data_IF_675737747728
#
_entry.id   IF_675737747728
#
_cell.length_a   1.000
_cell.length_b   1.000
_cell.length_c   1.000
_cell.angle_alpha   90.00
_cell.angle_beta   90.00
_cell.angle_gamma   90.00
#
_symmetry.space_group_name_H-M   'P 1'
#
loop_
_entity.id
_entity.type
_entity.pdbx_description
1 polymer ?
#
# COMPACT_ATOMS: atom_id res chain seq x y z
N UNK A 1 6.68 -11.86 7.45
CA UNK A 1 5.45 -11.10 7.77
C UNK A 1 6.34 -9.84 7.50
N UNK A 2 6.22 -8.86 6.24
CA UNK A 2 7.08 -8.03 6.15
C UNK A 2 5.78 -6.61 6.06
N UNK A 3 5.16 -6.88 6.57
CA UNK A 3 3.81 -5.90 6.54
C UNK A 3 3.09 -5.95 8.09
N UNK A 4 2.95 -4.98 9.28
CA UNK A 4 2.71 -4.69 10.72
C UNK A 4 1.63 -3.36 10.58
N UNK A 5 0.16 -3.86 11.38
CA UNK A 5 -0.17 -3.04 11.41
C UNK A 5 -0.59 -2.10 12.70
N UNK A 6 -0.75 -1.18 13.24
CA UNK A 6 -1.06 -1.04 14.43
C UNK A 6 -1.55 0.80 14.35
N UNK A 7 -2.79 1.01 15.11
CA UNK A 7 -3.65 2.15 14.88
C UNK A 7 -3.49 3.09 13.55
N UNK A 8 -3.76 2.18 12.54
CA UNK A 8 -4.31 2.96 11.10
C UNK A 8 -2.57 3.61 10.47
N UNK A 9 -1.50 3.00 11.40
CA UNK A 9 -0.31 2.91 10.66
C UNK A 9 0.34 1.23 10.54
N UNK A 10 0.73 1.63 9.20
CA UNK A 10 1.52 0.29 8.58
C UNK A 10 2.93 0.70 8.29
N UNK A 11 3.85 -0.50 8.70
CA UNK A 11 4.74 -1.08 9.12
C UNK A 11 5.14 -1.70 7.94
N UNK A 12 6.48 -1.14 7.21
CA UNK A 12 6.52 -2.10 6.02
C UNK A 12 8.40 -2.42 6.06
N UNK A 13 8.72 -3.77 6.10
CA UNK A 13 10.49 -3.93 6.19
C UNK A 13 10.74 -3.83 4.63
N UNK A 14 11.26 -2.53 4.42
CA UNK A 14 12.06 -2.44 3.29
C UNK A 14 13.49 -3.19 2.97
N UNK A 15 13.59 -4.40 2.60
CA UNK A 15 14.83 -4.89 2.44
C UNK A 15 15.71 -6.12 3.64
N UNK A 16 16.43 -6.57 3.39
CA UNK A 16 16.82 -7.31 4.24
C UNK A 16 17.82 -6.65 5.40
N UNK A 17 18.13 -5.19 5.51
CA UNK A 17 19.01 -4.29 6.41
C UNK A 17 18.42 -4.23 7.32
N UNK A 18 17.25 -4.27 7.69
CA UNK A 18 16.35 -4.09 8.85
C UNK A 18 15.97 -2.51 8.68
N UNK A 19 15.32 -2.37 7.45
CA UNK A 19 14.92 -0.79 6.98
C UNK A 19 13.37 -0.76 7.15
N UNK A 20 12.44 -0.26 8.13
CA UNK A 20 11.19 -0.26 8.50
C UNK A 20 10.53 1.03 8.49
N UNK A 21 9.60 1.38 7.49
CA UNK A 21 9.12 2.29 6.87
C UNK A 21 7.34 2.45 7.86
N UNK A 22 7.67 3.21 8.37
CA UNK A 22 5.87 3.67 8.85
C UNK A 22 5.19 4.42 8.40
N UNK A 23 3.85 4.19 7.82
CA UNK A 23 3.29 4.90 7.56
C UNK A 23 1.69 5.08 7.65
N UNK A 24 0.63 6.33 7.19
CA UNK A 24 -0.36 5.99 7.62
C UNK A 24 -1.14 5.58 6.54
N UNK A 25 -2.21 4.42 7.04
CA UNK A 25 -3.07 3.62 5.99
C UNK A 25 -3.15 4.02 4.87
N UNK A 26 -3.77 5.63 4.89
CA UNK A 26 -4.21 6.32 4.24
C UNK A 26 -3.16 7.22 2.88
N UNK A 27 -1.88 7.31 2.91
CA UNK A 27 -0.49 7.28 2.56
C UNK A 27 -0.20 6.06 1.85
N UNK A 28 -0.40 5.39 2.09
CA UNK A 28 -0.15 3.58 1.16
C UNK A 28 -0.81 3.71 0.31
N UNK A 29 0.00 3.47 -0.80
CA UNK A 29 -0.48 3.33 -2.72
C UNK A 29 -0.11 1.98 -2.71
N UNK A 30 -1.39 0.87 -3.15
CA UNK A 30 -0.86 -0.30 -3.84
C UNK A 30 -0.88 -0.08 -5.07
N UNK A 31 -0.22 -0.66 -5.69
CA UNK A 31 0.42 -0.91 -7.22
C UNK A 31 0.44 -2.02 -7.60
N UNK A 32 0.05 -2.67 -8.73
CA UNK A 32 0.19 -3.83 -9.60
C UNK A 32 1.37 -3.81 -10.38
N UNK A 33 2.58 -4.70 -10.08
CA UNK A 33 3.73 -4.19 -11.07
C UNK A 33 3.42 -5.60 -12.20
N UNK A 34 3.16 -4.88 -13.46
CA UNK A 34 3.06 -5.78 -14.37
C UNK A 34 4.23 -6.80 -15.10
N UNK A 35 5.30 -5.72 -14.92
CA UNK A 35 6.18 -6.96 -15.29
C UNK A 35 6.46 -8.06 -14.26
N UNK A 36 6.87 -7.96 -13.10
CA UNK A 36 6.35 -9.36 -12.37
C UNK A 36 5.15 -10.13 -12.17
N UNK A 37 4.11 -9.46 -12.48
CA UNK A 37 2.75 -9.86 -12.19
C UNK A 37 2.31 -10.47 -10.67
N UNK A 38 2.97 -8.82 -10.20
CA UNK A 38 2.98 -8.91 -8.39
C UNK A 38 3.04 -7.53 -7.56
N UNK A 39 2.00 -7.88 -7.13
CA UNK A 39 1.77 -6.18 -6.10
C UNK A 39 2.97 -5.57 -5.47
N UNK A 40 2.86 -4.42 -5.61
CA UNK A 40 3.98 -3.50 -4.70
C UNK A 40 3.28 -2.22 -3.73
N UNK A 41 4.01 -1.89 -2.55
CA UNK A 41 3.50 -0.78 -2.68
C UNK A 41 4.52 0.81 -2.19
N UNK A 42 3.51 1.35 -3.11
CA UNK A 42 4.43 2.58 -3.62
C UNK A 42 4.41 3.62 -2.14
N UNK A 43 5.76 3.61 -1.43
CA UNK A 43 6.24 4.43 -0.40
C UNK A 43 7.14 5.60 -0.80
N UNK A 44 7.18 6.33 0.09
CA UNK A 44 8.22 8.07 -0.32
C UNK A 44 9.70 7.37 -0.66
N UNK A 45 10.01 6.42 0.16
CA UNK A 45 11.66 6.33 0.11
C UNK A 45 11.88 4.67 -0.75
N UNK A 46 10.73 4.27 -1.64
CA UNK A 46 10.94 3.46 -2.81
C UNK A 46 9.53 2.16 -2.75
N UNK A 47 9.95 1.08 -3.28
CA UNK A 47 8.45 0.29 -3.47
C UNK A 47 8.84 -0.30 -2.80
N UNK A 48 7.75 -1.02 -1.98
CA UNK A 48 7.89 -2.56 -1.18
C UNK A 48 6.93 -3.65 -1.84
N UNK A 49 7.61 -4.07 -2.62
CA UNK A 49 6.69 -6.35 -3.06
C UNK A 49 6.11 -7.03 -1.92
N UNK A 50 4.98 -7.29 -2.36
CA UNK A 50 4.16 -7.53 -1.58
C UNK A 50 3.59 -8.66 -1.96
N UNK A 51 2.76 -10.10 -1.30
CA UNK A 51 1.65 -10.14 -1.78
C UNK A 51 0.66 -10.20 -1.70
N UNK A 52 -0.29 -10.66 -2.53
CA UNK A 52 -1.97 -10.41 -2.71
C UNK A 52 -2.37 -10.40 -1.25
N UNK A 53 -2.24 -11.45 -0.71
CA UNK A 53 -3.20 -11.22 1.16
C UNK A 53 -2.80 -9.99 1.66
N UNK A 54 -1.44 -9.75 1.76
CA UNK A 54 -1.02 -8.08 2.12
C UNK A 54 -1.00 -7.08 1.69
N UNK A 55 -1.65 -7.12 0.28
CA UNK A 55 -2.02 -5.83 -0.14
C UNK A 55 -3.43 -5.92 0.19
N UNK A 56 -4.24 -6.44 -0.06
CA UNK A 56 -5.84 -6.78 0.83
C UNK A 56 -5.95 -6.10 2.20
N UNK A 57 -4.52 -6.93 2.79
CA UNK A 57 -4.81 -6.26 4.81
C UNK A 57 -4.49 -4.82 4.50
N UNK A 58 -4.09 -4.26 3.71
CA UNK A 58 -3.88 -3.20 3.62
C UNK A 58 -4.24 -2.24 3.35
N UNK A 59 -5.52 -2.99 2.31
CA UNK A 59 -7.00 -2.24 1.83
C UNK A 59 -7.85 -2.08 3.29
N UNK A 60 -7.48 -3.20 3.34
CA UNK A 60 -8.75 -3.34 4.68
C UNK A 60 -8.46 -1.98 5.89
N UNK A 61 -6.97 -1.48 6.22
CA UNK A 61 -6.29 -0.70 7.42
C UNK A 61 -6.70 0.51 6.57
N UNK A 62 -6.86 0.84 5.37
CA UNK A 62 -7.26 2.01 4.87
C UNK A 62 -6.05 2.68 3.79
N UNK A 63 -5.24 1.72 2.93
CA UNK A 63 -4.09 1.88 1.76
C UNK A 63 -5.02 2.37 0.83
N UNK A 64 -5.11 3.38 0.27
CA UNK A 64 -5.53 3.96 -1.41
C UNK A 64 -4.61 2.44 -2.47
N UNK A 65 -5.94 1.61 -2.63
CA UNK A 65 -5.79 0.89 -3.65
C UNK A 65 -5.71 1.50 -4.89
N UNK A 66 -4.65 1.39 -5.64
CA UNK A 66 -4.31 2.15 -6.68
C UNK A 66 -4.37 0.64 -7.75
N UNK A 67 -4.24 -0.31 -7.89
CA UNK A 67 -4.99 -1.59 -8.49
C UNK A 67 -6.72 -1.12 -9.27
N UNK A 68 -5.99 -0.62 -10.71
CA UNK A 68 -6.69 0.28 -10.96
C UNK A 68 -8.86 0.16 -11.45
N UNK A 69 -9.16 0.17 -10.23
CA UNK A 69 -10.77 0.40 -10.29
C UNK A 69 -10.95 2.04 -11.18
N UNK A 70 -10.75 2.21 -12.11
CA UNK A 70 -11.14 3.57 -13.26
C UNK A 70 -11.98 4.60 -12.61
N UNK A 71 -12.77 4.39 -11.11
CA UNK A 71 -13.92 4.97 -10.84
C UNK A 71 -13.65 5.53 -9.04
N UNK A 72 -13.10 5.99 -9.06
CA UNK A 72 -13.17 6.54 -7.85
C UNK A 72 -12.03 8.27 -7.98
N UNK A 73 -12.67 8.49 -8.95
CA UNK A 73 -12.62 10.40 -9.39
C UNK A 73 -13.93 10.68 -9.50
N UNK A 74 -14.44 10.81 -8.65
CA UNK A 74 -15.69 11.50 -8.28
C UNK A 74 -15.85 12.37 -6.87
N UNK A 75 -14.92 13.06 -6.30
CA UNK A 75 -14.75 13.82 -5.56
C UNK A 75 -15.34 15.12 -6.16
N UNK A 76 -16.81 15.09 -5.97
CA UNK A 76 -17.52 16.35 -6.37
C UNK A 76 -17.94 16.38 -5.40
N UNK A 77 -17.40 17.17 -4.27
CA UNK A 77 -17.58 17.59 -2.94
C UNK A 77 -19.21 18.76 -3.61
N UNK A 78 -20.32 18.40 -3.60
CA UNK A 78 -21.42 19.16 -3.26
C UNK A 78 -21.14 19.32 -1.84
N UNK A 79 -21.01 21.13 -2.04
CA UNK A 79 -21.25 21.65 -0.58
C UNK A 79 -22.58 22.36 -0.90
#
# INVERSE_FOLDING_TARGET
>A
MPVRIENQTCYFKVGEDGNEQSLAATAVTVITDSAKAMSAVQLDTGRVYITEAEADALTVAGATDGRKHLKATDGDSVI
#
